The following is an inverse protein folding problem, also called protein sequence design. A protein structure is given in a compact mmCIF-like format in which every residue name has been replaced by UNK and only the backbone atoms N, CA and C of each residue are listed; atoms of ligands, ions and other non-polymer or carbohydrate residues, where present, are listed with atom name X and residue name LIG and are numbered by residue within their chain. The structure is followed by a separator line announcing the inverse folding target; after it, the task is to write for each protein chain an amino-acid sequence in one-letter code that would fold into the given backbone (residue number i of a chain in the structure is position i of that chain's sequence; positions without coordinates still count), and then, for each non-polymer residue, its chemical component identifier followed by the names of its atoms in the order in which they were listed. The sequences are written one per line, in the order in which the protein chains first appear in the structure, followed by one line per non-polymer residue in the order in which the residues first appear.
data_IF_423507700310
#
_entry.id   IF_423507700310
#
_cell.length_a   1.000
_cell.length_b   1.000
_cell.length_c   1.000
_cell.angle_alpha   90.00
_cell.angle_beta   90.00
_cell.angle_gamma   90.00
#
_symmetry.space_group_name_H-M   'P 1'
#
loop_
_entity.id
_entity.type
_entity.pdbx_description
1 polymer ?
#
# COMPACT_ATOMS: atom_id res chain seq x y z
N UNK A 1 20.20 15.47 15.27
CA UNK A 1 19.98 15.69 14.01
C UNK A 1 18.83 14.82 13.20
N UNK A 2 17.61 15.76 13.73
CA UNK A 2 16.62 14.77 12.53
C UNK A 2 15.98 15.23 11.49
N UNK A 3 16.20 14.76 10.78
CA UNK A 3 16.11 15.37 8.97
C UNK A 3 14.72 14.66 9.15
N UNK A 4 13.90 16.34 8.60
CA UNK A 4 12.81 16.39 8.26
C UNK A 4 12.35 15.72 6.50
N UNK A 5 12.36 14.32 5.97
CA UNK A 5 11.87 14.15 4.75
C UNK A 5 10.44 14.33 4.38
N UNK A 6 10.01 15.14 3.99
CA UNK A 6 8.93 15.36 3.27
C UNK A 6 8.44 13.84 2.19
N UNK A 7 7.76 12.98 2.68
CA UNK A 7 6.97 11.81 1.77
C UNK A 7 5.48 12.09 1.05
N UNK A 8 5.43 12.10 0.03
CA UNK A 8 4.81 12.43 -0.87
C UNK A 8 3.89 10.49 -0.98
N UNK A 9 2.57 10.74 -0.65
CA UNK A 9 1.61 9.73 -0.86
C UNK A 9 1.19 9.52 -2.24
N UNK A 10 1.46 8.21 -2.64
CA UNK A 10 0.67 8.00 -3.61
C UNK A 10 -0.37 7.31 -3.15
N UNK A 11 -1.44 6.92 -4.03
CA UNK A 11 -3.29 6.44 -3.67
C UNK A 11 -3.53 5.90 -4.86
N UNK A 12 -3.74 4.65 -4.38
CA UNK A 12 -4.66 3.39 -5.73
C UNK A 12 -5.47 3.04 -5.14
N UNK A 13 -6.31 2.33 -6.03
CA UNK A 13 -7.11 1.32 -5.65
C UNK A 13 -8.63 1.59 -6.25
N UNK A 14 -9.77 1.07 -5.19
CA UNK A 14 -11.58 1.05 -5.79
C UNK A 14 -11.67 1.52 -4.10
N UNK A 15 -12.96 2.85 -4.63
CA UNK A 15 -13.74 3.50 -3.42
C UNK A 15 -15.29 3.02 -3.96
N UNK A 16 -16.55 2.81 -2.73
CA UNK A 16 -17.69 2.73 -3.26
C UNK A 16 -18.47 3.41 -3.94
N UNK A 17 -17.39 4.69 -3.44
CA UNK A 17 -18.63 5.92 -4.16
C UNK A 17 -17.85 5.84 -5.92
N UNK A 18 -16.85 5.13 -6.27
CA UNK A 18 -16.65 4.94 -7.92
C UNK A 18 -16.40 3.84 -8.56
N UNK A 19 -16.92 4.00 -10.13
CA UNK A 19 -17.31 2.42 -10.61
C UNK A 19 -15.67 2.20 -11.41
N UNK A 20 -14.76 3.05 -11.33
CA UNK A 20 -13.26 2.87 -11.81
C UNK A 20 -12.07 3.00 -10.60
N UNK A 21 -10.92 2.56 -11.09
CA UNK A 21 -10.09 2.65 -10.26
C UNK A 21 -9.60 4.39 -9.87
N UNK A 22 -9.70 4.22 -9.06
CA UNK A 22 -9.20 5.69 -8.10
C UNK A 22 -7.30 6.03 -8.02
N UNK A 23 -6.89 6.60 -8.74
CA UNK A 23 -4.94 6.97 -8.43
C UNK A 23 -4.80 8.14 -8.29
N UNK A 24 -3.79 8.41 -7.31
CA UNK A 24 -3.08 9.96 -7.45
C UNK A 24 -2.52 9.88 -8.64
N UNK A 25 -2.07 11.39 -9.14
CA UNK A 25 -1.23 11.87 -10.22
C UNK A 25 0.06 11.46 -10.23
N UNK A 26 0.52 11.37 -8.47
CA UNK A 26 2.31 11.01 -8.41
C UNK A 26 2.63 9.31 -8.59
N UNK A 27 3.71 9.24 -8.80
CA UNK A 27 4.45 8.42 -8.80
C UNK A 27 3.58 7.06 -9.66
N UNK A 28 3.25 7.37 -10.99
CA UNK A 28 2.76 6.31 -11.97
C UNK A 28 3.63 5.31 -11.79
N UNK A 29 4.74 4.96 -11.84
CA UNK A 29 5.99 3.83 -11.73
C UNK A 29 5.39 2.86 -10.37
N UNK A 30 5.34 3.63 -9.49
CA UNK A 30 4.83 3.01 -8.21
C UNK A 30 3.86 2.39 -8.14
N UNK A 31 2.88 3.24 -8.74
CA UNK A 31 1.33 2.92 -8.51
C UNK A 31 0.97 1.60 -9.52
N UNK A 32 1.94 1.19 -10.75
CA UNK A 32 1.50 0.08 -11.36
C UNK A 32 2.50 -0.93 -11.37
N UNK A 33 3.47 -0.79 -10.43
CA UNK A 33 4.00 -1.68 -9.44
C UNK A 33 3.02 -2.32 -8.64
N UNK A 34 2.82 -1.70 -7.50
CA UNK A 34 1.21 -2.35 -6.50
C UNK A 34 0.33 -2.55 -6.86
N UNK A 35 -0.36 -1.73 -8.29
CA UNK A 35 -1.49 -2.34 -8.92
C UNK A 35 -1.20 -4.22 -9.59
N UNK A 36 0.03 -4.25 -10.13
CA UNK A 36 0.72 -5.82 -10.56
C UNK A 36 0.54 -6.29 -9.58
N UNK A 37 1.19 -6.32 -8.39
CA UNK A 37 1.82 -6.94 -6.67
C UNK A 37 0.33 -7.32 -6.16
N UNK A 38 -0.78 -6.45 -6.39
CA UNK A 38 -2.31 -7.00 -5.60
C UNK A 38 -2.68 -8.12 -6.35
N UNK A 39 -2.97 -7.18 -7.70
CA UNK A 39 -3.42 -8.11 -8.82
C UNK A 39 -3.11 -9.71 -8.81
N UNK A 40 -1.78 -9.85 -8.53
CA UNK A 40 -1.09 -11.42 -8.61
C UNK A 40 -1.56 -11.41 -6.84
N UNK A 41 -1.43 -10.92 -6.08
CA UNK A 41 -2.08 -11.39 -4.87
C UNK A 41 -3.51 -11.71 -4.24
N UNK A 42 -4.25 -11.03 -5.27
CA UNK A 42 -5.74 -11.61 -5.79
C UNK A 42 -6.24 -12.96 -6.42
N UNK A 43 -5.89 -12.94 -7.33
CA UNK A 43 -5.43 -14.00 -8.51
C UNK A 43 -5.00 -15.49 -7.53
N UNK A 44 -4.07 -15.74 -7.01
CA UNK A 44 -3.65 -16.50 -5.46
C UNK A 44 -4.62 -16.59 -5.04
N UNK A 45 -5.44 -15.43 -3.96
CA UNK A 45 -6.06 -15.90 -3.48
C UNK A 45 -7.53 -16.05 -3.80
N UNK A 46 -7.75 -15.73 -4.89
CA UNK A 46 -9.34 -16.86 -5.95
C UNK A 46 -9.47 -18.09 -5.79
N UNK A 47 -8.20 -18.47 -6.02
CA UNK A 47 -7.96 -20.05 -5.98
C UNK A 47 -8.54 -21.27 -4.89
N UNK A 48 -9.11 -20.31 -3.73
CA UNK A 48 -9.76 -20.85 -2.71
C UNK A 48 -11.16 -19.90 -2.42
N UNK A 49 -12.67 -21.12 -3.31
CA UNK A 49 -13.24 -20.65 -3.53
C UNK A 49 -14.09 -19.73 -2.45
N UNK A 50 -13.70 -19.52 -1.09
CA UNK A 50 -14.24 -18.71 -0.08
C UNK A 50 -13.48 -17.18 -0.31
N UNK A 51 -12.91 -16.96 -1.35
CA UNK A 51 -11.84 -16.00 -1.12
C UNK A 51 -12.74 -14.48 -0.76
N UNK A 52 -13.42 -14.56 -1.29
CA UNK A 52 -14.50 -13.69 -1.00
C UNK A 52 -14.89 -12.84 0.89
N UNK A 53 -14.67 -14.15 1.25
CA UNK A 53 -15.10 -13.63 2.69
C UNK A 53 -13.87 -13.15 3.48
N UNK A 54 -12.80 -14.07 3.36
CA UNK A 54 -11.23 -14.31 3.74
C UNK A 54 -10.92 -12.36 3.03
N UNK A 55 -11.40 -11.93 1.96
CA UNK A 55 -10.94 -11.07 1.49
C UNK A 55 -11.92 -9.67 2.30
N UNK A 56 -13.06 -9.70 2.40
CA UNK A 56 -13.71 -8.92 3.20
C UNK A 56 -13.36 -9.02 5.11
N UNK A 57 -13.23 -9.94 5.41
CA UNK A 57 -12.55 -9.82 6.64
C UNK A 57 -11.08 -9.37 7.00
N UNK A 58 -10.57 -9.05 5.74
CA UNK A 58 -9.36 -9.05 5.60
C UNK A 58 -8.66 -7.61 6.72
N UNK A 59 -8.12 -7.68 7.70
CA UNK A 59 -7.65 -6.39 8.85
C UNK A 59 -6.90 -5.64 7.53
N UNK A 60 -6.96 -4.07 8.10
CA UNK A 60 -6.11 -3.12 7.43
C UNK A 60 -4.70 -4.06 7.39
N UNK A 61 -3.57 -3.72 6.45
CA UNK A 61 -1.99 -4.04 6.64
C UNK A 61 -1.24 -3.08 6.36
N UNK A 62 -0.37 -3.06 6.52
CA UNK A 62 1.14 -1.95 6.61
C UNK A 62 1.81 -3.10 6.04
N UNK A 63 2.48 -2.13 5.13
CA UNK A 63 3.44 -2.83 3.85
C UNK A 63 4.99 -2.25 3.98
N UNK A 64 5.93 -3.17 3.40
CA UNK A 64 6.64 -2.01 3.26
C UNK A 64 7.75 -3.35 2.32
N UNK A 65 8.52 -2.90 1.16
CA UNK A 65 9.30 -3.34 0.54
C UNK A 65 10.94 -2.92 0.76
N UNK A 66 11.10 -3.83 0.95
CA UNK A 66 13.15 -3.58 1.18
C UNK A 66 13.82 -3.79 1.01
N UNK A 67 15.27 -4.03 0.22
CA UNK A 67 16.41 -4.50 -0.38
C UNK A 67 17.45 -3.68 0.94
N UNK A 68 18.62 -5.15 1.36
CA UNK A 68 19.68 -4.83 1.45
C UNK A 68 20.58 -4.19 0.59
N UNK A 69 20.26 -4.01 -0.27
CA UNK A 69 21.67 -3.33 -1.59
C UNK A 69 20.54 -2.35 -2.43
N UNK A 70 18.60 -2.27 -2.33
CA UNK A 70 18.45 -1.36 -3.10
C UNK A 70 18.20 0.26 -2.19
N UNK A 71 18.60 1.24 -2.77
CA UNK A 71 18.10 2.43 -2.30
C UNK A 71 16.80 2.78 -2.17
N UNK A 72 15.99 1.96 -2.98
CA UNK A 72 14.65 2.30 -2.95
C UNK A 72 13.68 1.44 -1.99
N UNK A 73 13.12 2.05 -0.82
CA UNK A 73 12.50 1.66 0.11
C UNK A 73 11.07 2.03 -0.17
N UNK A 74 10.04 1.36 -0.57
CA UNK A 74 8.56 1.68 -0.32
C UNK A 74 7.78 1.19 1.11
N UNK A 75 6.89 1.86 1.27
CA UNK A 75 6.26 1.47 2.06
C UNK A 75 4.77 2.01 2.43
N UNK A 76 3.85 1.20 2.70
CA UNK A 76 2.09 2.07 2.33
C UNK A 76 1.56 0.94 3.69
N UNK A 77 -0.10 1.57 3.05
CA UNK A 77 -1.09 1.25 3.96
C UNK A 77 -2.10 0.38 2.95
N UNK A 78 -2.75 -0.69 3.71
CA UNK A 78 -3.86 -1.18 2.57
C UNK A 78 -5.26 -1.54 3.27
N UNK A 79 -6.00 -1.33 2.70
CA UNK A 79 -7.61 -1.76 3.25
C UNK A 79 -8.41 -2.63 2.04
N UNK A 80 -9.14 -3.51 2.58
CA UNK A 80 -10.10 -4.03 2.00
C UNK A 80 -10.65 -2.90 1.12
N UNK A 81 -11.25 -3.22 0.14
CA UNK A 81 -12.49 -2.43 -0.71
C UNK A 81 -13.15 -2.76 -1.69
N UNK A 82 -13.89 -2.47 -2.30
CA UNK A 82 -14.63 -2.24 -3.56
C UNK A 82 -15.14 -0.51 -4.19
N UNK A 83 -15.48 -1.48 -5.43
CA UNK A 83 -16.25 -0.37 -6.10
C UNK A 83 -17.62 -0.38 -6.43
N UNK A 84 -18.50 0.60 -6.98
CA UNK A 84 -19.57 1.04 -6.70
C UNK A 84 -20.57 -0.85 -7.38
N UNK A 85 -20.06 -1.55 -8.00
CA UNK A 85 -20.54 -2.58 -8.98
C UNK A 85 -19.98 -3.63 -7.74
N UNK A 86 -19.57 -3.52 -6.93
CA UNK A 86 -19.15 -4.46 -5.95
C UNK A 86 -17.79 -5.49 -6.22
N UNK A 87 -16.95 -5.07 -7.57
CA UNK A 87 -16.09 -5.44 -7.72
C UNK A 87 -14.86 -5.05 -6.74
N UNK A 88 -14.24 -6.01 -6.10
CA UNK A 88 -13.17 -6.50 -4.80
C UNK A 88 -11.84 -5.58 -5.81
N UNK A 89 -11.50 -4.99 -5.34
CA UNK A 89 -9.67 -4.51 -5.35
C UNK A 89 -9.40 -3.39 -4.00
N UNK A 90 -8.42 -3.73 -3.62
CA UNK A 90 -8.07 -3.07 -1.85
C UNK A 90 -8.10 -1.30 -1.98
N UNK A 91 -8.22 -0.80 -1.55
CA UNK A 91 -7.44 0.77 -1.22
C UNK A 91 -6.14 0.91 -0.28
N UNK A 92 -5.27 1.66 -1.02
CA UNK A 92 -4.05 1.49 -0.88
C UNK A 92 -3.49 3.29 -0.74
N UNK A 93 -2.41 3.60 0.53
CA UNK A 93 -1.72 4.57 -0.10
C UNK A 93 0.24 3.93 0.46
N UNK A 94 0.79 4.53 -0.36
CA UNK A 94 2.06 3.89 -0.31
C UNK A 94 2.79 5.08 -0.59
N UNK A 95 4.11 5.23 -0.55
CA UNK A 95 5.29 5.97 -0.57
C UNK A 95 6.71 5.20 -0.96
N UNK A 96 7.02 6.06 -2.27
CA UNK A 96 8.83 5.74 -2.13
C UNK A 96 9.56 6.50 -2.00
N UNK A 97 10.59 5.97 -1.31
CA UNK A 97 11.85 7.24 -0.51
C UNK A 97 13.42 6.52 -1.25
N UNK A 98 14.08 7.02 -0.88
CA UNK A 98 15.92 6.33 -0.89
C UNK A 98 16.06 6.66 0.26
N UNK A 99 17.05 5.57 0.19
CA UNK A 99 17.87 5.35 1.37
C UNK A 99 19.22 5.65 1.20
N UNK A 100 19.78 6.04 1.73
CA UNK A 100 21.29 6.25 1.33
C UNK A 100 22.23 5.02 1.70
N UNK A 101 21.63 3.86 3.07
CA UNK A 101 22.46 3.16 3.99
C UNK A 101 21.26 2.49 3.78
N UNK A 102 20.69 1.00 2.84
CA UNK A 102 20.07 0.38 3.22
C UNK A 102 19.65 -1.00 4.19
N UNK A 103 20.89 -1.16 4.33
CA UNK A 103 21.55 -2.22 5.30
C UNK A 103 20.90 -1.56 7.27
N UNK A 104 21.68 -0.74 7.14
CA UNK A 104 21.51 -0.64 8.45
C UNK A 104 19.60 0.38 8.32
N UNK A 105 19.28 0.73 7.67
CA UNK A 105 18.19 1.29 7.49
C UNK A 105 16.80 0.31 7.78
N UNK A 106 16.89 -0.87 6.99
CA UNK A 106 16.20 -2.11 7.31
C UNK A 106 16.22 -2.89 8.78
N UNK A 107 17.31 -2.47 9.53
CA UNK A 107 17.26 -2.55 10.95
C UNK A 107 16.09 -1.64 12.15
N UNK A 108 16.17 -0.21 11.25
CA UNK A 108 14.62 0.65 11.97
C UNK A 108 13.83 0.68 11.06
N UNK A 109 13.47 0.08 9.57
CA UNK A 109 12.48 0.48 9.25
C UNK A 109 11.12 0.97 10.23
N UNK A 110 11.21 -0.34 10.92
CA UNK A 110 10.07 -0.25 11.62
C UNK A 110 9.09 1.16 11.91
N UNK A 111 10.54 1.81 12.88
CA UNK A 111 10.51 3.00 13.75
C UNK A 111 10.38 4.00 12.41
N UNK A 112 11.26 3.85 11.11
CA UNK A 112 10.94 5.04 10.58
C UNK A 112 9.66 5.06 9.58
N UNK A 113 8.97 3.86 9.28
CA UNK A 113 7.54 3.96 8.57
C UNK A 113 6.63 4.34 9.70
N UNK A 114 6.90 3.92 11.07
CA UNK A 114 5.81 4.15 12.33
C UNK A 114 4.77 5.66 11.83
N UNK A 115 5.37 6.71 11.82
CA UNK A 115 4.57 7.79 11.42
C UNK A 115 3.68 7.57 10.17
N UNK A 116 4.41 7.57 9.03
CA UNK A 116 3.84 7.02 7.35
C UNK A 116 2.31 6.20 7.53
N UNK A 117 2.76 4.96 8.37
CA UNK A 117 1.55 3.57 8.72
C UNK A 117 0.38 4.74 8.93
N UNK A 118 0.83 4.84 10.70
CA UNK A 118 -0.24 5.61 11.69
C UNK A 118 -0.87 6.96 10.66
N UNK A 119 -0.49 7.71 9.76
CA UNK A 119 -1.27 8.64 9.39
C UNK A 119 -1.83 8.61 8.17
N UNK A 120 -1.13 7.01 7.44
CA UNK A 120 -2.17 6.80 6.13
C UNK A 120 -2.97 6.06 6.70
N UNK A 121 -3.05 5.01 7.63
CA UNK A 121 -4.48 4.85 8.39
C UNK A 121 -5.68 5.42 9.10
N UNK A 122 -5.13 6.43 9.58
CA UNK A 122 -6.15 7.45 10.15
C UNK A 122 -6.93 8.22 9.16
N UNK A 123 -6.28 7.92 7.50
CA UNK A 123 -6.97 8.74 6.52
C UNK A 123 -7.66 7.44 5.52
N UNK A 124 -7.59 6.35 6.19
CA UNK A 124 -8.01 5.12 5.38
C UNK A 124 -8.70 3.91 6.11
N UNK A 125 -10.08 4.15 7.04
CA UNK A 125 -10.57 3.52 7.56
C UNK A 125 -10.91 1.97 7.08
N UNK A 126 -11.15 1.13 7.25
CA UNK A 126 -11.52 -0.09 6.92
C UNK A 126 -13.23 0.16 6.07
N UNK A 127 -13.34 0.16 5.22
CA UNK A 127 -14.97 0.87 4.10
C UNK A 127 -15.95 -0.68 4.39
#
# INVERSE_FOLDING_TARGET
MTQTVQAQIAYFGKIPSRGDFVKSPHNPQLLQTLDRWIAQALELLAEDPRWKIVYEDAKPMHFAFLGSRSKLAIAGHMVASHDVSMRRFPFLGATALEVDRPLAFLARSPLAFARLWSRVAAQMPPL
#
